data_IF_813690799932
#
_entry.id   IF_813690799932
#
_cell.length_a   1.000
_cell.length_b   1.000
_cell.length_c   1.000
_cell.angle_alpha   90.00
_cell.angle_beta   90.00
_cell.angle_gamma   90.00
#
_symmetry.space_group_name_H-M   'P 1'
#
loop_
_entity.id
_entity.type
_entity.pdbx_description
1 polymer ?
#
# COMPACT_ATOMS: atom_id res chain seq x y z
N UNK A 1 5.16 -50.48 32.25
CA UNK A 1 4.15 -49.72 33.10
C UNK A 1 3.94 -48.62 31.81
N UNK A 2 3.17 -48.70 30.78
CA UNK A 2 2.80 -47.27 29.81
C UNK A 2 1.73 -46.82 30.42
N UNK A 3 1.81 -45.83 30.75
CA UNK A 3 1.46 -44.41 30.89
C UNK A 3 0.41 -44.21 29.95
N UNK A 4 -0.83 -44.53 30.16
CA UNK A 4 -1.85 -44.17 29.29
C UNK A 4 -2.33 -42.98 29.45
N UNK A 5 -1.82 -41.99 28.53
CA UNK A 5 -2.41 -40.86 28.13
C UNK A 5 -3.78 -41.17 27.58
N UNK A 6 -4.71 -40.12 28.66
CA UNK A 6 -6.72 -40.53 27.80
C UNK A 6 -6.37 -39.09 27.34
N UNK A 7 -7.02 -39.82 25.72
CA UNK A 7 -7.26 -38.96 24.52
C UNK A 7 -8.16 -38.26 25.42
N UNK A 8 -7.95 -36.96 25.78
CA UNK A 8 -8.78 -35.41 25.92
C UNK A 8 -9.71 -35.30 24.37
N UNK A 9 -10.95 -35.70 24.90
CA UNK A 9 -12.17 -36.10 24.11
C UNK A 9 -12.85 -34.45 23.70
N UNK A 10 -12.06 -34.08 22.68
CA UNK A 10 -12.64 -32.41 22.46
C UNK A 10 -13.48 -32.43 21.51
N UNK A 11 -14.61 -33.38 22.06
CA UNK A 11 -16.05 -33.32 21.68
C UNK A 11 -16.48 -32.16 21.64
N UNK A 12 -15.70 -30.94 21.77
CA UNK A 12 -16.43 -29.28 21.60
C UNK A 12 -17.09 -29.19 20.19
N UNK A 13 -18.20 -30.02 20.45
CA UNK A 13 -18.87 -29.90 18.96
C UNK A 13 -19.25 -27.99 19.20
N UNK A 14 -18.64 -27.45 18.52
CA UNK A 14 -18.98 -25.75 17.94
C UNK A 14 -20.32 -26.20 17.21
N UNK A 15 -21.24 -25.71 17.95
CA UNK A 15 -22.61 -25.39 17.71
C UNK A 15 -22.30 -24.52 17.05
N UNK A 16 -22.57 -24.27 15.61
CA UNK A 16 -22.89 -23.31 14.93
C UNK A 16 -24.01 -23.11 14.78
N UNK A 17 -24.46 -22.08 15.89
CA UNK A 17 -25.97 -20.95 16.01
C UNK A 17 -26.15 -20.41 14.58
N UNK A 18 -26.00 -20.68 13.48
CA UNK A 18 -26.52 -20.37 12.68
C UNK A 18 -28.21 -19.28 12.57
N UNK A 19 -27.71 -18.33 12.71
CA UNK A 19 -28.83 -17.66 12.67
C UNK A 19 -29.21 -17.07 11.58
N UNK A 20 -30.57 -17.20 11.55
CA UNK A 20 -31.29 -16.91 9.89
C UNK A 20 -32.34 -15.84 10.34
N UNK A 21 -32.44 -15.07 9.78
CA UNK A 21 -33.68 -14.14 9.70
C UNK A 21 -34.54 -14.52 8.75
N UNK A 22 -36.35 -15.03 8.73
CA UNK A 22 -37.01 -15.11 8.23
C UNK A 22 -37.52 -14.11 7.40
N UNK A 23 -37.10 -14.34 5.74
CA UNK A 23 -37.45 -12.95 5.12
C UNK A 23 -38.80 -12.30 4.94
N UNK A 24 -40.08 -13.59 4.97
CA UNK A 24 -41.60 -13.55 5.18
C UNK A 24 -41.96 -13.03 6.73
N UNK A 25 -40.87 -13.14 7.54
CA UNK A 25 -42.08 -13.01 9.07
C UNK A 25 -40.94 -12.23 9.59
N UNK A 26 -39.82 -11.76 9.34
CA UNK A 26 -38.58 -11.53 10.28
C UNK A 26 -38.19 -11.95 11.40
N UNK A 27 -38.89 -13.28 11.88
CA UNK A 27 -37.44 -13.98 13.12
C UNK A 27 -36.62 -14.54 12.77
N UNK A 28 -36.13 -13.89 13.75
CA UNK A 28 -34.75 -14.90 13.99
C UNK A 28 -34.83 -16.42 14.59
N UNK A 29 -34.36 -17.44 13.84
CA UNK A 29 -33.95 -18.70 13.50
C UNK A 29 -33.10 -19.33 13.92
N UNK A 30 -32.71 -19.92 15.38
CA UNK A 30 -31.64 -20.30 16.02
C UNK A 30 -31.41 -21.84 15.77
N UNK A 31 -30.81 -22.28 15.04
CA UNK A 31 -29.98 -23.66 14.70
C UNK A 31 -31.14 -24.57 13.72
N UNK A 32 -30.74 -25.48 12.94
CA UNK A 32 -31.33 -25.99 11.75
C UNK A 32 -32.53 -26.71 11.97
N UNK A 33 -33.56 -25.32 10.99
CA UNK A 33 -35.02 -25.81 11.11
C UNK A 33 -35.38 -25.90 9.48
N UNK A 34 -35.77 -26.65 8.72
CA UNK A 34 -36.15 -26.95 7.48
C UNK A 34 -37.39 -25.82 6.90
N UNK A 35 -37.99 -25.23 8.08
CA UNK A 35 -38.87 -24.46 7.93
C UNK A 35 -39.15 -23.53 9.01
N UNK A 36 -39.92 -22.02 8.62
CA UNK A 36 -40.00 -21.13 9.74
C UNK A 36 -40.76 -21.46 10.56
N UNK A 37 -40.79 -21.37 12.13
CA UNK A 37 -41.54 -21.86 13.11
C UNK A 37 -42.80 -21.46 13.32
N UNK A 38 -43.11 -20.40 12.46
CA UNK A 38 -43.61 -18.87 12.95
C UNK A 38 -44.88 -18.66 11.20
N UNK A 39 -43.90 -19.18 10.12
CA UNK A 39 -44.87 -18.95 8.93
C UNK A 39 -44.82 -19.58 8.14
N UNK A 40 -44.30 -20.96 8.50
CA UNK A 40 -44.09 -21.92 7.72
C UNK A 40 -43.60 -22.01 6.36
N UNK A 41 -43.18 -20.86 6.26
CA UNK A 41 -42.06 -20.83 4.87
C UNK A 41 -40.92 -21.57 4.83
N UNK A 42 -40.67 -22.44 3.79
CA UNK A 42 -39.48 -23.16 3.20
C UNK A 42 -37.85 -22.35 3.64
N UNK A 43 -36.66 -22.37 4.39
CA UNK A 43 -35.88 -22.03 4.16
C UNK A 43 -34.49 -22.43 3.36
N UNK A 44 -34.38 -22.34 2.52
CA UNK A 44 -33.49 -23.01 1.43
C UNK A 44 -31.95 -22.58 2.17
N UNK A 45 -31.52 -24.05 2.76
CA UNK A 45 -30.10 -24.37 3.44
C UNK A 45 -29.24 -24.14 2.36
N UNK A 46 -28.59 -22.99 2.67
CA UNK A 46 -27.40 -22.49 1.95
C UNK A 46 -26.25 -23.76 2.55
N UNK A 47 -25.41 -24.69 1.70
CA UNK A 47 -24.49 -25.19 2.04
C UNK A 47 -22.91 -24.35 2.43
N UNK A 48 -22.91 -23.91 3.34
CA UNK A 48 -21.65 -22.70 3.60
C UNK A 48 -20.65 -23.38 4.07
N UNK A 49 -20.66 -24.55 3.55
CA UNK A 49 -18.99 -25.76 4.47
C UNK A 49 -18.45 -26.13 3.44
N UNK A 50 -17.46 -26.52 3.07
CA UNK A 50 -16.57 -26.88 1.96
C UNK A 50 -15.76 -27.84 3.15
N UNK A 51 -15.29 -28.77 2.22
CA UNK A 51 -13.77 -29.49 2.91
C UNK A 51 -12.83 -28.94 2.88
N UNK A 52 -11.64 -29.08 3.44
CA UNK A 52 -10.28 -28.66 3.27
C UNK A 52 -9.52 -29.72 2.61
N UNK A 53 -9.29 -29.70 1.76
CA UNK A 53 -8.39 -30.39 0.48
C UNK A 53 -7.14 -31.48 0.89
N UNK A 54 -6.37 -30.39 2.05
CA UNK A 54 -5.23 -30.85 2.69
C UNK A 54 -5.31 -31.61 4.26
N UNK A 55 -6.97 -30.98 4.74
CA UNK A 55 -6.55 -32.29 6.07
C UNK A 55 -8.03 -32.36 6.10
N UNK A 56 -8.60 -32.51 5.23
CA UNK A 56 -10.64 -33.04 5.27
C UNK A 56 -11.37 -32.44 6.30
N UNK A 57 -10.63 -31.20 7.23
CA UNK A 57 -11.44 -30.84 7.76
C UNK A 57 -13.01 -29.96 7.20
N UNK A 58 -14.10 -29.87 7.73
CA UNK A 58 -14.97 -29.06 7.34
C UNK A 58 -14.88 -27.66 7.49
N UNK A 59 -14.88 -26.82 6.73
CA UNK A 59 -14.68 -25.03 7.31
C UNK A 59 -15.77 -24.46 6.51
N UNK A 60 -16.29 -23.48 6.87
CA UNK A 60 -17.44 -22.34 6.29
C UNK A 60 -16.34 -21.89 5.17
N UNK A 61 -17.09 -21.40 4.11
CA UNK A 61 -16.46 -21.24 2.82
C UNK A 61 -16.14 -19.94 2.48
N UNK A 62 -16.27 -18.93 4.34
CA UNK A 62 -15.53 -17.71 4.08
C UNK A 62 -14.59 -17.98 5.06
N UNK A 63 -13.51 -18.85 5.06
CA UNK A 63 -12.82 -19.28 5.97
C UNK A 63 -11.70 -19.18 4.97
N UNK A 64 -10.43 -18.34 4.94
CA UNK A 64 -9.82 -18.07 4.05
C UNK A 64 -8.51 -19.46 4.51
N UNK A 65 -8.18 -18.86 5.43
CA UNK A 65 -7.02 -20.28 5.59
C UNK A 65 -7.60 -21.38 6.43
N UNK A 66 -7.19 -22.52 6.67
CA UNK A 66 -7.84 -23.88 7.55
C UNK A 66 -6.95 -23.51 9.22
N UNK A 67 -7.69 -23.61 9.92
CA UNK A 67 -7.12 -23.28 11.39
C UNK A 67 -6.74 -24.43 11.78
N UNK A 68 -6.61 -25.77 10.90
CA UNK A 68 -5.74 -26.95 11.69
C UNK A 68 -4.33 -26.77 10.84
N UNK A 69 -4.72 -26.82 9.23
CA UNK A 69 -3.32 -27.25 8.64
C UNK A 69 -2.59 -25.49 8.15
N UNK A 70 -3.49 -24.79 8.52
CA UNK A 70 -2.69 -23.54 7.82
C UNK A 70 -2.92 -23.44 6.51
N UNK A 71 -2.71 -24.05 5.58
CA UNK A 71 -3.03 -23.90 4.40
C UNK A 71 -4.46 -22.98 3.81
N UNK A 72 -4.07 -22.36 2.78
CA UNK A 72 -5.03 -21.43 2.45
C UNK A 72 -6.27 -22.31 1.32
N UNK A 73 -7.87 -22.15 1.44
CA UNK A 73 -8.91 -23.17 1.00
C UNK A 73 -9.74 -22.56 0.29
N UNK A 74 -9.82 -21.26 -0.12
CA UNK A 74 -10.16 -20.81 -1.26
C UNK A 74 -9.51 -19.80 -2.19
N UNK A 75 -9.60 -20.06 -3.36
CA UNK A 75 -9.28 -19.30 -4.68
C UNK A 75 -10.22 -18.10 -3.96
N UNK A 76 -9.58 -17.36 -3.43
CA UNK A 76 -10.41 -16.19 -3.53
C UNK A 76 -10.53 -15.72 -5.23
N UNK A 77 -10.88 -14.78 -5.62
CA UNK A 77 -10.92 -13.83 -7.34
C UNK A 77 -9.48 -13.29 -6.60
N UNK A 78 -8.33 -13.74 -6.33
CA UNK A 78 -7.05 -12.55 -6.50
C UNK A 78 -7.25 -12.19 -7.45
N UNK A 79 -7.54 -11.00 -8.20
CA UNK A 79 -7.49 -9.79 -8.66
C UNK A 79 -5.93 -10.40 -9.65
N UNK A 80 -6.30 -11.45 -10.39
CA UNK A 80 -5.20 -11.95 -10.82
C UNK A 80 -4.30 -10.74 -11.66
N UNK A 81 -3.62 -10.25 -11.61
CA UNK A 81 -2.95 -9.44 -12.51
C UNK A 81 -3.04 -9.63 -14.01
N UNK A 82 -3.20 -11.30 -14.61
CA UNK A 82 -3.09 -11.39 -15.70
C UNK A 82 -4.62 -11.04 -16.21
N UNK A 83 -5.51 -10.87 -15.51
CA UNK A 83 -7.13 -10.75 -15.83
C UNK A 83 -7.07 -9.02 -16.15
N UNK A 84 -6.19 -8.38 -15.66
CA UNK A 84 -5.98 -6.79 -15.96
C UNK A 84 -5.55 -7.07 -17.06
N UNK A 85 -4.22 -7.55 -17.13
CA UNK A 85 -3.42 -7.57 -18.67
C UNK A 85 -4.67 -8.05 -19.59
N UNK A 86 -5.19 -8.96 -19.75
CA UNK A 86 -6.14 -9.76 -20.49
C UNK A 86 -7.06 -8.68 -21.30
N UNK A 87 -7.92 -8.34 -19.92
CA UNK A 87 -9.17 -7.06 -20.12
C UNK A 87 -8.62 -5.69 -20.74
N UNK A 88 -7.05 -5.23 -20.80
CA UNK A 88 -6.48 -4.23 -21.28
C UNK A 88 -6.38 -4.94 -22.55
N UNK A 89 -5.52 -5.73 -22.80
CA UNK A 89 -5.76 -6.00 -24.24
C UNK A 89 -6.91 -6.24 -25.16
N UNK A 90 -7.91 -7.07 -24.39
CA UNK A 90 -9.06 -7.44 -25.08
C UNK A 90 -9.88 -5.99 -25.47
N UNK A 91 -9.61 -5.13 -23.97
CA UNK A 91 -9.96 -4.02 -24.35
C UNK A 91 -9.56 -3.02 -25.81
N UNK A 92 -8.25 -2.81 -25.72
CA UNK A 92 -7.65 -2.09 -26.81
C UNK A 92 -7.83 -2.82 -28.02
N UNK A 93 -8.04 -4.18 -28.35
CA UNK A 93 -8.24 -4.79 -29.65
C UNK A 93 -9.43 -4.67 -30.04
N UNK A 94 -10.79 -4.88 -29.21
CA UNK A 94 -12.19 -4.75 -29.40
C UNK A 94 -12.36 -3.26 -29.84
N UNK A 95 -12.14 -2.46 -29.29
CA UNK A 95 -12.13 -0.17 -29.05
C UNK A 95 -11.19 0.02 -30.49
N UNK A 96 -10.09 -1.15 -31.25
CA UNK A 96 -8.97 -0.10 -31.97
C UNK A 96 -9.98 0.32 -32.93
N UNK A 97 -11.01 -0.20 -33.17
CA UNK A 97 -11.69 1.02 -34.56
C UNK A 97 -12.94 1.47 -34.33
N UNK A 98 -13.19 1.98 -33.01
CA UNK A 98 -14.02 3.05 -32.66
C UNK A 98 -13.28 4.31 -32.12
N UNK A 99 -14.24 5.28 -32.52
CA UNK A 99 -13.50 6.74 -32.45
C UNK A 99 -13.24 7.53 -31.09
N UNK A 100 -13.58 6.42 -30.10
CA UNK A 100 -13.37 7.34 -28.35
C UNK A 100 -11.22 6.74 -28.27
N UNK A 101 -10.21 7.65 -28.54
CA UNK A 101 -9.25 7.59 -27.93
C UNK A 101 -9.43 6.99 -26.70
N UNK A 102 -10.35 8.00 -25.97
CA UNK A 102 -9.86 7.81 -24.51
C UNK A 102 -10.08 6.72 -24.02
N UNK A 103 -11.29 6.24 -24.47
CA UNK A 103 -11.34 4.39 -24.00
C UNK A 103 -10.19 3.83 -24.33
N UNK A 104 -9.44 3.43 -25.60
CA UNK A 104 -8.45 3.42 -25.67
C UNK A 104 -6.79 3.36 -25.03
N UNK A 105 -7.04 4.79 -24.41
CA UNK A 105 -5.69 4.99 -23.39
C UNK A 105 -5.99 4.41 -22.38
N UNK A 106 -7.58 4.38 -21.53
CA UNK A 106 -8.04 3.85 -20.31
C UNK A 106 -7.74 2.52 -20.41
N UNK A 107 -7.93 1.64 -21.94
CA UNK A 107 -7.35 0.20 -21.38
C UNK A 107 -5.77 -0.05 -21.71
N UNK A 108 -4.80 1.16 -22.38
CA UNK A 108 -3.74 1.27 -22.33
C UNK A 108 -2.90 1.54 -20.57
N UNK A 109 -3.83 1.91 -19.91
CA UNK A 109 -3.54 2.47 -18.39
C UNK A 109 -3.62 1.14 -17.73
N UNK A 110 -5.03 0.65 -18.01
CA UNK A 110 -5.35 -1.08 -17.08
C UNK A 110 -4.15 -2.08 -17.67
N UNK A 111 -3.72 -1.88 -18.73
CA UNK A 111 -2.57 -2.68 -19.52
C UNK A 111 -1.06 -2.90 -18.51
N UNK A 112 -0.83 -1.26 -17.99
CA UNK A 112 -0.09 -1.23 -17.75
C UNK A 112 0.37 -1.43 -16.06
N UNK A 113 -0.77 -1.52 -15.43
CA UNK A 113 -1.41 -1.49 -14.12
C UNK A 113 -1.09 -2.93 -14.08
N UNK A 114 -1.69 -3.98 -14.59
CA UNK A 114 -1.29 -5.30 -14.74
C UNK A 114 -0.05 -5.52 -14.85
N UNK A 115 0.58 -5.26 -15.95
CA UNK A 115 2.45 -5.21 -15.79
C UNK A 115 2.97 -4.78 -14.50
N UNK A 116 2.62 -3.97 -14.11
CA UNK A 116 3.37 -3.03 -12.79
C UNK A 116 2.80 -3.88 -11.91
N UNK A 117 2.18 -4.65 -11.43
CA UNK A 117 1.23 -5.35 -10.67
C UNK A 117 2.17 -6.62 -10.65
N UNK A 118 2.53 -7.34 -11.71
CA UNK A 118 3.44 -8.83 -12.12
C UNK A 118 4.72 -7.98 -11.65
N UNK A 119 5.34 -7.38 -11.92
CA UNK A 119 6.47 -6.61 -11.78
C UNK A 119 6.94 -6.38 -9.58
N UNK A 120 5.50 -5.69 -9.55
CA UNK A 120 5.84 -5.90 -7.73
C UNK A 120 5.54 -6.76 -7.17
N UNK A 121 5.05 -7.73 -7.67
CA UNK A 121 4.58 -8.85 -7.17
C UNK A 121 5.69 -9.76 -6.93
N UNK A 122 6.71 -9.54 -7.99
CA UNK A 122 7.98 -10.35 -8.03
C UNK A 122 8.97 -9.78 -7.29
N UNK A 123 8.46 -8.70 -6.83
CA UNK A 123 9.46 -8.10 -5.45
C UNK A 123 9.26 -8.50 -4.64
N UNK A 124 7.90 -8.77 -4.31
CA UNK A 124 7.21 -9.34 -2.47
C UNK A 124 7.85 -11.13 -2.52
N UNK A 125 8.28 -11.60 -4.12
CA UNK A 125 8.78 -13.21 -4.30
C UNK A 125 7.15 -13.92 -4.14
N UNK A 126 6.19 -13.44 -4.43
CA UNK A 126 4.58 -13.74 -4.89
C UNK A 126 4.36 -13.74 -5.68
N UNK A 127 4.16 -15.04 -6.47
CA UNK A 127 3.44 -14.95 -7.65
C UNK A 127 1.98 -15.51 -7.75
N UNK A 128 0.88 -15.07 -8.02
CA UNK A 128 -0.26 -15.42 -7.60
C UNK A 128 -0.84 -15.54 -6.09
N UNK A 129 0.28 -15.10 -5.32
CA UNK A 129 -0.11 -15.91 -4.05
C UNK A 129 0.60 -16.97 -3.49
N UNK A 130 1.43 -17.34 -4.54
CA UNK A 130 2.07 -18.64 -4.56
C UNK A 130 3.43 -18.05 -4.49
N UNK A 131 4.43 -19.16 -3.09
CA UNK A 131 5.63 -18.91 -3.91
C UNK A 131 6.35 -19.61 -4.18
N UNK A 132 6.25 -20.71 -4.92
CA UNK A 132 6.50 -22.00 -6.07
C UNK A 132 5.77 -21.40 -7.06
N UNK A 133 6.54 -21.41 -8.16
CA UNK A 133 5.20 -21.55 -9.65
C UNK A 133 5.68 -22.98 -10.13
N UNK A 134 4.66 -23.43 -9.66
CA UNK A 134 4.56 -25.04 -10.25
C UNK A 134 3.77 -24.71 -11.94
N UNK A 135 4.91 -25.71 -12.94
CA UNK A 135 4.17 -25.74 -14.22
C UNK A 135 4.32 -27.21 -14.64
N UNK A 136 3.29 -27.68 -15.05
CA UNK A 136 3.06 -29.27 -15.15
C UNK A 136 3.71 -29.73 -13.81
N UNK A 137 2.84 -29.82 -12.66
CA UNK A 137 3.35 -30.63 -11.89
C UNK A 137 4.54 -30.65 -11.25
N UNK A 138 5.43 -29.55 -11.57
CA UNK A 138 7.09 -29.26 -11.53
C UNK A 138 7.53 -28.02 -11.25
N UNK A 139 8.21 -27.84 -9.83
CA UNK A 139 8.70 -26.73 -9.34
C UNK A 139 9.62 -26.13 -10.26
N UNK A 140 9.01 -25.01 -10.93
CA UNK A 140 9.73 -24.56 -12.52
C UNK A 140 10.97 -23.79 -11.35
N UNK A 141 10.53 -22.67 -10.46
CA UNK A 141 10.80 -21.67 -9.75
C UNK A 141 10.06 -21.25 -8.66
N UNK A 142 11.57 -21.68 -7.65
CA UNK A 142 11.43 -20.80 -5.75
C UNK A 142 11.20 -19.46 -6.35
N UNK A 143 10.34 -18.66 -5.78
CA UNK A 143 10.36 -17.22 -5.74
C UNK A 143 10.91 -16.59 -4.38
N UNK A 144 12.37 -16.48 -4.51
CA UNK A 144 12.96 -15.92 -3.43
C UNK A 144 12.45 -14.47 -3.40
N UNK A 145 12.65 -13.29 -2.08
CA UNK A 145 11.83 -12.33 -2.61
C UNK A 145 13.42 -11.35 -2.31
N UNK A 146 13.32 -10.22 -3.45
CA UNK A 146 14.01 -9.83 -3.91
C UNK A 146 14.50 -8.50 -2.75
N UNK A 147 16.07 -9.02 -2.36
CA UNK A 147 16.59 -8.30 -1.35
C UNK A 147 17.01 -6.81 -2.54
N UNK A 148 16.98 -5.49 -1.92
CA UNK A 148 17.20 -4.47 -2.41
C UNK A 148 18.75 -3.97 -1.73
N UNK A 149 19.65 -4.00 -2.47
CA UNK A 149 20.90 -4.35 -2.13
C UNK A 149 20.99 -2.68 -1.59
N UNK A 150 21.16 -1.97 -1.76
CA UNK A 150 21.15 -0.54 -1.31
C UNK A 150 20.82 -0.17 0.25
N UNK A 151 19.37 -1.23 0.60
CA UNK A 151 18.87 -1.01 2.22
C UNK A 151 18.78 -1.75 3.13
N UNK A 152 19.18 -3.53 2.46
CA UNK A 152 18.98 -4.83 2.69
C UNK A 152 17.53 -4.60 3.53
N UNK A 153 16.68 -4.33 2.68
CA UNK A 153 14.97 -4.20 3.10
C UNK A 153 14.75 -5.91 2.29
N UNK A 154 13.79 -6.40 3.07
CA UNK A 154 13.49 -7.56 2.19
C UNK A 154 11.56 -7.52 2.71
N UNK A 155 10.74 -7.52 1.25
CA UNK A 155 8.96 -7.66 0.79
C UNK A 155 8.47 -8.70 1.73
N UNK A 156 9.39 -9.51 2.29
CA UNK A 156 8.71 -11.31 2.69
C UNK A 156 7.76 -11.10 3.65
N UNK A 157 6.76 -11.22 3.49
CA UNK A 157 5.33 -11.47 4.34
C UNK A 157 5.26 -9.57 4.75
N UNK A 158 4.34 -9.02 4.28
CA UNK A 158 4.32 -7.77 4.28
C UNK A 158 3.52 -7.78 6.03
N UNK A 159 2.66 -8.42 6.17
CA UNK A 159 1.67 -8.65 7.56
C UNK A 159 2.49 -8.87 8.50
N UNK A 160 3.93 -9.41 8.77
CA UNK A 160 4.36 -9.37 9.66
C UNK A 160 5.61 -8.57 10.04
N UNK A 161 6.21 -7.60 8.59
CA UNK A 161 7.37 -7.10 8.99
C UNK A 161 6.72 -5.75 8.27
N UNK A 162 5.01 -5.11 8.96
CA UNK A 162 4.51 -3.57 8.74
C UNK A 162 5.61 -2.02 8.57
N UNK A 163 6.48 -2.98 9.26
CA UNK A 163 7.67 -1.20 9.46
C UNK A 163 8.58 -1.40 8.10
N UNK A 164 8.97 -2.34 7.56
CA UNK A 164 9.44 -2.42 6.27
C UNK A 164 8.58 -1.88 5.12
N UNK A 165 7.40 -2.52 5.22
CA UNK A 165 6.52 -2.51 3.52
C UNK A 165 6.61 -0.49 4.14
N UNK A 166 6.33 -0.35 5.17
CA UNK A 166 6.33 1.27 5.59
C UNK A 166 7.48 2.07 5.48
N UNK A 167 8.89 1.94 5.22
CA UNK A 167 9.49 2.24 4.67
C UNK A 167 10.30 2.57 3.86
N UNK A 168 9.57 1.05 2.70
CA UNK A 168 9.89 0.93 1.32
C UNK A 168 8.76 2.06 0.54
N UNK A 169 7.11 2.53 1.45
CA UNK A 169 6.25 3.53 1.05
C UNK A 169 6.96 4.75 0.91
N UNK A 170 7.37 4.89 2.23
CA UNK A 170 8.31 6.70 2.41
C UNK A 170 9.43 6.57 1.61
N UNK A 171 10.00 5.25 1.25
CA UNK A 171 11.27 5.85 0.14
C UNK A 171 10.69 5.93 -1.25
N UNK A 172 9.65 5.31 -1.88
CA UNK A 172 8.97 5.43 -3.38
C UNK A 172 8.58 6.94 -3.38
N UNK A 173 8.00 7.43 -2.19
CA UNK A 173 7.03 8.63 -2.16
C UNK A 173 8.08 9.59 -2.11
N UNK A 174 9.14 9.47 -1.35
CA UNK A 174 10.25 10.49 -1.64
C UNK A 174 10.98 10.52 -2.57
N UNK A 175 11.07 9.22 -3.38
CA UNK A 175 12.03 9.47 -4.96
C UNK A 175 10.99 10.21 -5.87
N UNK A 176 9.67 9.73 -5.80
CA UNK A 176 8.73 10.24 -6.86
C UNK A 176 8.62 11.84 -6.62
N UNK A 177 8.82 12.24 -4.85
CA UNK A 177 8.14 13.64 -5.05
C UNK A 177 9.45 14.51 -5.51
N UNK A 178 10.89 14.02 -4.81
CA UNK A 178 12.35 14.60 -5.18
C UNK A 178 12.40 14.82 -6.89
N UNK A 179 12.22 13.59 -7.73
CA UNK A 179 12.08 13.61 -9.12
C UNK A 179 11.07 14.54 -9.38
N UNK A 180 10.15 15.33 -8.75
CA UNK A 180 9.34 16.67 -9.59
C UNK A 180 9.68 17.97 -9.20
N UNK A 181 10.35 17.75 -8.04
CA UNK A 181 11.20 18.91 -7.61
C UNK A 181 12.42 19.50 -8.27
N UNK A 182 13.53 18.49 -8.72
CA UNK A 182 14.22 18.61 -9.68
C UNK A 182 14.21 18.44 -10.85
N UNK A 183 12.71 18.19 -11.08
CA UNK A 183 12.37 18.52 -12.45
C UNK A 183 12.55 20.44 -12.88
N UNK A 184 11.67 20.79 -11.27
CA UNK A 184 10.90 22.40 -11.41
C UNK A 184 12.51 23.05 -10.96
N UNK A 185 13.61 22.23 -10.28
CA UNK A 185 14.80 23.10 -10.43
C UNK A 185 15.67 23.34 -11.58
N UNK A 186 15.38 22.20 -12.33
CA UNK A 186 15.80 22.38 -14.30
C UNK A 186 15.44 23.64 -14.49
N UNK A 187 13.89 23.67 -14.24
CA UNK A 187 12.97 24.75 -15.43
C UNK A 187 13.54 26.30 -14.96
N UNK A 188 13.61 26.33 -13.34
CA UNK A 188 14.57 27.00 -13.19
C UNK A 188 15.34 27.59 -13.27
N UNK A 189 16.05 26.48 -13.68
CA UNK A 189 17.87 26.93 -14.45
C UNK A 189 17.60 27.40 -15.15
N UNK A 190 16.68 26.66 -16.55
CA UNK A 190 16.50 26.90 -17.58
C UNK A 190 16.07 28.30 -17.82
N UNK A 191 15.34 28.92 -16.83
CA UNK A 191 14.76 30.16 -17.01
C UNK A 191 15.15 31.29 -16.30
N UNK A 192 16.72 31.04 -16.03
CA UNK A 192 17.93 31.51 -15.37
C UNK A 192 16.99 32.58 -14.01
N UNK A 193 16.37 31.42 -13.20
CA UNK A 193 15.88 32.37 -11.89
C UNK A 193 16.14 30.95 -11.04
N UNK A 194 17.80 30.97 -11.24
CA UNK A 194 18.44 30.47 -10.08
C UNK A 194 18.52 30.57 -8.29
N UNK A 195 18.55 31.40 -8.06
CA UNK A 195 17.81 31.80 -6.77
C UNK A 195 16.68 30.90 -6.31
N UNK A 196 15.53 31.46 -7.20
CA UNK A 196 14.52 30.63 -6.98
C UNK A 196 14.58 29.46 -7.22
N UNK A 197 15.34 28.71 -7.71
CA UNK A 197 15.10 27.25 -7.97
C UNK A 197 16.04 26.43 -6.66
N UNK A 198 17.02 27.62 -6.12
CA UNK A 198 17.56 26.88 -4.85
C UNK A 198 16.59 27.01 -3.59
N UNK A 199 16.58 27.90 -3.67
CA UNK A 199 15.33 28.39 -2.50
C UNK A 199 14.37 28.04 -2.39
N UNK A 200 13.73 27.43 -3.38
CA UNK A 200 12.41 26.54 -3.43
C UNK A 200 12.43 25.38 -3.57
N UNK A 201 13.22 24.71 -4.48
CA UNK A 201 13.24 23.57 -5.13
C UNK A 201 14.50 22.42 -4.14
N UNK A 202 15.39 22.91 -4.30
CA UNK A 202 16.50 22.13 -3.67
C UNK A 202 16.44 22.41 -2.09
N UNK A 203 15.81 23.34 -1.60
CA UNK A 203 15.58 23.27 -0.13
C UNK A 203 14.46 22.30 0.50
N UNK A 204 13.69 21.92 -0.48
CA UNK A 204 12.56 21.15 -0.21
C UNK A 204 12.72 19.80 -0.37
N UNK A 205 13.76 19.46 -1.40
CA UNK A 205 14.48 18.14 -1.57
C UNK A 205 15.40 17.79 -0.43
N UNK A 206 16.03 18.91 -0.07
CA UNK A 206 16.79 18.90 1.51
C UNK A 206 16.12 18.31 2.52
N UNK A 207 15.17 19.28 2.67
CA UNK A 207 13.93 19.05 4.00
C UNK A 207 13.48 17.38 3.81
N UNK A 208 12.85 16.97 2.97
CA UNK A 208 12.41 15.34 2.47
C UNK A 208 13.44 14.50 2.89
N UNK A 209 14.62 15.08 2.40
CA UNK A 209 15.49 13.85 2.01
C UNK A 209 16.15 13.65 4.06
N UNK A 210 16.30 15.13 3.86
CA UNK A 210 16.22 14.72 5.79
C UNK A 210 15.83 14.20 6.67
N UNK A 211 14.04 14.66 6.60
CA UNK A 211 13.33 13.83 7.66
C UNK A 211 13.47 12.18 6.96
N UNK A 212 13.87 12.24 5.81
CA UNK A 212 13.91 10.20 5.27
C UNK A 212 14.85 9.77 6.32
N UNK A 213 16.16 10.43 6.17
CA UNK A 213 17.18 10.04 6.87
C UNK A 213 17.26 9.70 8.06
N UNK A 214 16.29 10.67 8.46
CA UNK A 214 16.13 10.94 10.11
C UNK A 214 15.39 9.16 10.62
N UNK A 215 14.24 9.34 10.06
CA UNK A 215 13.14 8.50 10.07
C UNK A 215 14.09 7.00 9.86
N UNK A 216 15.06 6.79 8.77
CA UNK A 216 15.33 5.81 8.33
C UNK A 216 16.32 5.09 9.27
N UNK A 217 17.22 6.12 10.28
CA UNK A 217 18.30 5.55 10.90
C UNK A 217 18.29 5.65 12.56
N UNK A 218 16.80 6.76 12.42
CA UNK A 218 16.85 6.51 14.04
C UNK A 218 15.16 6.30 14.33
N UNK A 219 14.45 5.86 13.36
CA UNK A 219 12.85 5.45 13.80
C UNK A 219 12.20 6.10 14.15
N UNK A 220 10.83 6.01 14.70
CA UNK A 220 9.95 7.54 14.88
C UNK A 220 10.22 7.80 16.42
N UNK A 221 11.43 7.61 17.13
CA UNK A 221 11.71 8.25 18.44
C UNK A 221 11.91 9.38 18.62
N UNK A 222 11.34 10.19 19.03
CA UNK A 222 11.25 11.34 19.31
C UNK A 222 12.30 11.69 20.45
N UNK A 223 12.36 10.85 21.26
CA UNK A 223 13.72 11.93 22.18
C UNK A 223 15.01 11.02 21.82
N UNK A 224 15.28 9.94 21.18
CA UNK A 224 16.75 9.88 20.23
C UNK A 224 16.93 11.23 19.09
N UNK A 225 15.71 11.82 18.12
CA UNK A 225 15.74 13.06 17.63
C UNK A 225 16.15 14.51 18.62
N UNK A 226 15.59 14.45 19.94
CA UNK A 226 15.89 15.26 20.32
C UNK A 226 17.51 15.45 21.67
N UNK A 227 18.03 14.09 21.65
CA UNK A 227 19.24 13.80 21.99
C UNK A 227 20.24 14.11 21.36
N UNK A 228 21.36 14.88 22.15
CA UNK A 228 22.57 15.22 20.96
C UNK A 228 23.00 13.55 20.41
N UNK A 229 23.54 14.10 18.93
CA UNK A 229 24.03 15.38 18.06
C UNK A 229 22.78 16.17 17.78
N UNK A 230 21.16 15.63 17.95
CA UNK A 230 20.32 16.52 17.89
C UNK A 230 19.63 16.27 15.99
N UNK A 231 19.85 14.88 15.86
CA UNK A 231 19.49 14.34 14.09
C UNK A 231 18.02 15.45 13.99
N UNK A 232 17.10 15.69 14.65
CA UNK A 232 15.78 16.66 13.97
C UNK A 232 16.53 17.94 13.55
N UNK A 233 17.65 18.50 13.78
CA UNK A 233 18.39 19.62 13.16
C UNK A 233 18.30 19.32 11.57
N UNK A 234 18.07 18.19 11.27
CA UNK A 234 18.40 17.53 9.78
C UNK A 234 17.40 18.38 8.68
N UNK A 235 15.92 18.00 9.47
CA UNK A 235 14.89 18.31 8.40
C UNK A 235 14.29 19.71 8.96
N UNK A 236 15.00 20.21 10.53
CA UNK A 236 14.46 21.74 11.14
C UNK A 236 14.83 22.49 10.01
N UNK A 237 16.64 22.74 9.81
CA UNK A 237 17.17 23.56 9.11
C UNK A 237 16.45 24.18 7.83
N UNK A 238 16.41 23.13 6.88
CA UNK A 238 15.94 23.21 5.98
C UNK A 238 14.22 23.74 6.04
N UNK A 239 13.78 23.42 6.92
CA UNK A 239 12.80 23.65 7.03
C UNK A 239 12.45 25.57 7.56
N UNK A 240 13.36 26.00 8.19
CA UNK A 240 13.82 27.22 8.60
C UNK A 240 13.92 28.06 7.32
N UNK A 241 15.11 27.13 6.30
CA UNK A 241 15.59 28.11 5.51
C UNK A 241 14.29 28.17 4.43
N UNK A 242 13.24 27.34 4.36
CA UNK A 242 12.65 27.54 3.33
C UNK A 242 11.74 29.00 3.59
N UNK A 243 11.44 29.10 4.58
CA UNK A 243 10.84 30.36 5.31
C UNK A 243 11.53 31.75 5.25
N UNK A 244 12.66 31.74 5.22
CA UNK A 244 13.39 32.52 5.33
C UNK A 244 14.29 32.95 4.26
N UNK A 245 14.87 32.30 3.14
CA UNK A 245 15.57 32.41 2.15
C UNK A 245 14.77 33.36 0.87
N UNK A 246 13.81 32.83 0.76
CA UNK A 246 12.92 34.12 -0.12
C UNK A 246 12.26 35.39 0.23
N UNK A 247 12.27 36.04 1.73
CA UNK A 247 12.54 37.02 2.28
C UNK A 247 13.99 37.72 1.89
N UNK A 248 15.08 37.12 2.26
CA UNK A 248 16.14 37.31 2.39
C UNK A 248 16.50 37.34 0.35
N UNK A 249 15.88 37.36 -0.50
CA UNK A 249 16.21 37.26 -1.54
C UNK A 249 15.94 38.41 -1.94
N UNK A 250 14.93 39.69 -1.13
CA UNK A 250 14.30 40.36 -1.50
C UNK A 250 15.32 41.31 -0.96
N UNK A 251 16.05 41.61 0.34
CA UNK A 251 16.54 42.27 0.63
C UNK A 251 18.00 42.12 -0.11
N UNK A 252 18.25 41.23 -1.01
CA UNK A 252 19.42 41.21 -1.47
C UNK A 252 18.99 41.78 -3.22
N UNK A 253 18.21 42.19 -3.61
CA UNK A 253 17.59 42.92 -4.39
C UNK A 253 17.35 42.36 -5.59
N UNK A 254 16.74 40.89 -5.76
CA UNK A 254 16.92 40.00 -6.56
C UNK A 254 15.63 40.62 -7.77
N UNK A 255 16.03 40.61 -9.03
CA UNK A 255 15.36 41.34 -9.69
C UNK A 255 13.51 40.73 -9.74
N UNK A 256 13.66 39.58 -9.60
CA UNK A 256 12.12 39.19 -9.86
C UNK A 256 11.47 38.87 -8.22
N UNK A 257 11.90 39.30 -7.63
CA UNK A 257 11.62 39.07 -6.17
C UNK A 257 11.04 40.70 -5.25
N UNK A 258 10.92 41.91 -6.18
CA UNK A 258 11.04 43.01 -6.15
C UNK A 258 9.68 43.64 -5.76
N UNK A 259 8.57 42.75 -6.52
CA UNK A 259 6.80 43.51 -6.65
C UNK A 259 6.54 42.33 -5.35
N UNK A 260 7.08 41.46 -4.36
CA UNK A 260 6.14 40.85 -3.79
C UNK A 260 6.10 41.30 -1.96
N UNK A 261 5.17 41.30 -1.24
CA UNK A 261 6.05 41.53 0.01
C UNK A 261 6.21 40.62 0.84
N UNK A 262 7.11 41.61 1.95
CA UNK A 262 7.88 40.23 3.01
C UNK A 262 6.99 39.10 3.73
N UNK A 263 6.07 39.90 4.05
CA UNK A 263 5.01 39.13 4.57
C UNK A 263 4.27 37.90 3.73
N UNK A 264 3.86 38.07 2.18
CA UNK A 264 3.58 37.39 1.17
C UNK A 264 4.75 36.39 0.81
N UNK A 265 5.97 36.50 0.73
CA UNK A 265 7.14 35.84 0.85
C UNK A 265 6.87 34.53 1.96
N UNK A 266 6.84 35.10 3.15
CA UNK A 266 6.99 34.26 4.27
C UNK A 266 5.97 33.31 4.18
N UNK A 267 4.89 33.57 3.95
CA UNK A 267 3.34 33.32 4.07
C UNK A 267 3.24 32.05 3.29
N UNK A 268 4.00 32.60 1.64
CA UNK A 268 4.09 31.15 0.44
C UNK A 268 5.03 30.38 1.11
N UNK A 269 5.91 30.93 1.75
CA UNK A 269 7.08 30.24 2.53
C UNK A 269 6.78 28.69 3.12
N UNK A 270 6.01 29.10 4.29
CA UNK A 270 5.41 28.63 5.50
C UNK A 270 4.04 27.67 4.57
N UNK A 271 3.08 28.09 3.65
CA UNK A 271 1.99 27.70 2.80
C UNK A 271 2.94 25.85 2.22
N UNK A 272 3.96 26.50 1.67
CA UNK A 272 5.01 25.27 0.97
C UNK A 272 5.70 24.47 1.84
N UNK A 273 5.61 24.85 3.10
CA UNK A 273 6.65 23.91 3.97
C UNK A 273 5.15 22.57 4.41
N UNK A 274 4.54 23.44 5.17
CA UNK A 274 2.84 22.89 5.04
C UNK A 274 2.71 21.73 3.98
N UNK A 275 2.34 22.30 2.84
CA UNK A 275 2.22 21.22 1.61
C UNK A 275 2.74 20.53 1.53
N UNK A 276 4.42 20.38 1.53
CA UNK A 276 5.34 19.39 1.35
C UNK A 276 5.38 18.28 3.07
N UNK A 277 5.21 19.00 4.03
CA UNK A 277 4.33 18.18 4.99
C UNK A 277 3.30 17.34 4.92
N UNK A 278 2.37 18.23 4.77
CA UNK A 278 1.00 17.63 3.81
C UNK A 278 0.91 16.19 2.66
N UNK A 279 1.55 16.36 1.89
CA UNK A 279 2.29 15.52 0.67
C UNK A 279 2.67 14.53 1.02
N UNK A 280 3.82 14.12 1.76
CA UNK A 280 3.99 13.41 2.87
C UNK A 280 3.31 12.72 3.61
N UNK A 281 2.60 12.80 4.37
CA UNK A 281 1.47 12.58 5.08
C UNK A 281 0.67 12.00 4.53
N UNK A 282 0.15 11.95 3.20
CA UNK A 282 -0.89 11.40 2.52
C UNK A 282 -0.27 10.76 1.73
N UNK A 283 1.16 11.00 0.95
CA UNK A 283 1.21 9.44 0.04
C UNK A 283 1.78 8.51 1.26
N UNK A 284 1.88 8.80 2.21
CA UNK A 284 2.57 7.42 2.95
C UNK A 284 1.54 7.30 3.37
N UNK A 285 0.21 7.61 3.63
CA UNK A 285 -0.86 7.26 4.48
C UNK A 285 -1.65 6.32 3.02
N UNK A 286 -1.68 7.33 1.70
CA UNK A 286 -2.05 6.39 0.62
C UNK A 286 -1.46 5.02 0.39
N UNK A 287 0.21 4.76 1.00
CA UNK A 287 0.87 3.44 0.22
C UNK A 287 0.16 2.66 1.67
N UNK A 288 0.42 2.37 2.78
CA UNK A 288 -0.28 2.07 3.89
C UNK A 288 -1.18 1.92 3.94
N UNK A 289 -2.51 2.13 2.74
CA UNK A 289 -3.72 1.10 2.35
C UNK A 289 -3.67 0.08 1.08
#
# INVERSE_FOLDING_TARGET
AQKNFKEANLNFKYRKSLINKCENCGMLITGYRKSCPTCGQAIELKEIVKKCKNCGMLITKSVKICPICRKRTTILPNINPTILIISGLIGAFVFRNKKSIDFLNFCWIILYCGIGSILVGFLYGEFFGMHDIELFGTIFLHLEPVTIPILNITLHNPLNNILVVFKFAILIGVIHINLGWFIQFLNYWKQHRKYLGFTGSLVKIWLLTGGTILIFTFGFDIYVWMAPPYPILLPLLPGILLILLKPFGKLFHVSYLKEETIGGLIGEGTMESFETLLSIMSNVASYTR
#
